data_IF_540788280964
#
_entry.id   IF_540788280964
#
_cell.length_a   1.000
_cell.length_b   1.000
_cell.length_c   1.000
_cell.angle_alpha   90.00
_cell.angle_beta   90.00
_cell.angle_gamma   90.00
#
_symmetry.space_group_name_H-M   'P 1'
#
loop_
_entity.id
_entity.type
_entity.pdbx_description
1 polymer ?
#
# COMPACT_ATOMS: atom_id res chain seq x y z
N UNK A 1 27.20 15.87 11.57
CA UNK A 1 25.73 16.27 11.57
C UNK A 1 25.00 14.71 11.40
N UNK A 2 24.27 14.08 12.44
CA UNK A 2 23.53 12.95 12.48
C UNK A 2 22.39 13.58 12.41
N UNK A 3 21.63 13.10 10.85
CA UNK A 3 19.80 13.18 11.55
C UNK A 3 19.45 11.24 11.46
N UNK A 4 19.90 10.93 12.65
CA UNK A 4 18.87 9.77 12.93
C UNK A 4 17.38 9.93 12.76
N UNK A 5 16.29 9.60 12.12
CA UNK A 5 15.05 9.41 12.94
C UNK A 5 14.36 8.71 12.16
N UNK A 6 13.33 7.40 12.90
CA UNK A 6 12.71 6.69 12.65
C UNK A 6 11.41 7.32 11.42
N UNK A 7 10.98 6.30 10.84
CA UNK A 7 9.72 6.51 10.40
C UNK A 7 8.43 6.42 11.09
N UNK A 8 8.61 7.55 12.05
CA UNK A 8 7.35 7.68 12.64
C UNK A 8 6.28 7.55 12.09
N UNK A 9 5.45 6.49 11.97
CA UNK A 9 4.20 6.32 11.46
C UNK A 9 3.12 6.78 12.38
N UNK A 10 2.77 8.17 12.28
CA UNK A 10 2.24 9.02 12.89
C UNK A 10 2.16 10.36 11.55
N UNK A 11 1.26 9.87 11.07
CA UNK A 11 0.28 11.11 10.07
C UNK A 11 -0.72 11.16 10.87
N UNK A 12 -0.35 12.85 11.03
CA UNK A 12 -1.48 13.82 11.47
C UNK A 12 -2.70 13.45 10.47
N UNK A 13 -3.64 13.83 11.15
CA UNK A 13 -4.92 13.94 9.96
C UNK A 13 -4.62 15.29 9.24
N UNK A 14 -3.88 16.56 9.30
CA UNK A 14 -3.70 16.76 8.09
C UNK A 14 -2.98 16.77 7.05
N UNK A 15 -1.83 15.47 7.11
CA UNK A 15 -1.34 14.49 6.33
C UNK A 15 -2.02 13.93 5.28
N UNK A 16 -3.14 13.54 5.62
CA UNK A 16 -3.88 12.53 4.96
C UNK A 16 -5.20 13.25 3.74
N UNK A 17 -4.76 12.46 2.89
CA UNK A 17 -5.54 12.87 1.48
C UNK A 17 -6.99 12.29 1.91
N UNK A 18 -6.94 10.84 2.20
CA UNK A 18 -8.36 9.94 2.57
C UNK A 18 -7.89 8.35 2.40
N UNK A 19 -9.47 7.98 2.53
CA UNK A 19 -9.34 6.38 2.58
C UNK A 19 -9.63 6.05 1.57
N UNK A 20 -9.30 4.85 1.22
CA UNK A 20 -10.09 3.84 -0.23
C UNK A 20 -10.47 2.27 0.88
N UNK A 21 -11.33 2.13 0.58
CA UNK A 21 -11.78 0.85 0.82
C UNK A 21 -10.96 -0.50 -0.13
N UNK A 22 -10.66 -1.28 0.49
CA UNK A 22 -10.29 -2.39 -0.56
C UNK A 22 -11.48 -3.24 -1.36
N UNK A 23 -11.58 -2.94 -2.54
CA UNK A 23 -12.38 -4.18 -3.55
C UNK A 23 -12.32 -5.07 -3.11
N UNK A 24 -12.06 -5.78 -2.63
CA UNK A 24 -11.37 -7.60 -2.35
C UNK A 24 -12.20 -7.62 -0.90
N UNK A 25 -12.00 -7.09 -0.06
CA UNK A 25 -12.19 -6.85 1.53
C UNK A 25 -12.79 -5.47 2.12
N UNK A 26 -13.92 -5.07 2.31
CA UNK A 26 -14.36 -3.59 2.18
C UNK A 26 -14.05 -3.66 3.99
N UNK A 27 -13.69 -4.37 5.00
CA UNK A 27 -13.31 -4.40 6.19
C UNK A 27 -11.59 -3.59 6.25
N UNK A 28 -11.27 -3.52 4.94
CA UNK A 28 -9.72 -3.12 4.88
C UNK A 28 -10.04 -1.98 4.59
N UNK A 29 -8.73 -0.73 4.87
CA UNK A 29 -8.57 0.65 4.08
C UNK A 29 -7.29 0.64 4.11
N UNK A 30 -6.92 1.38 2.73
CA UNK A 30 -6.15 2.32 2.65
C UNK A 30 -5.91 3.65 2.81
N UNK A 31 -5.27 4.31 3.98
CA UNK A 31 -4.94 5.50 3.82
C UNK A 31 -4.28 5.96 3.19
N UNK A 32 -4.46 6.82 2.66
CA UNK A 32 -3.31 7.71 1.45
C UNK A 32 -2.93 9.04 2.38
N UNK A 33 -1.72 8.60 2.08
CA UNK A 33 -1.38 10.47 2.83
C UNK A 33 -1.22 11.83 1.53
N UNK A 34 -1.35 12.54 2.17
CA UNK A 34 -1.79 14.08 1.15
C UNK A 34 -0.75 13.92 -0.08
N UNK A 35 1.07 13.94 0.38
CA UNK A 35 1.85 13.67 -0.42
C UNK A 35 2.01 12.34 -1.36
N UNK A 36 1.05 11.79 -1.06
CA UNK A 36 0.83 9.93 -1.99
C UNK A 36 0.46 10.40 -3.65
N UNK A 37 1.45 10.12 -4.56
CA UNK A 37 1.39 9.89 -6.19
C UNK A 37 1.54 8.70 -6.69
N UNK A 38 0.95 9.18 -7.22
CA UNK A 38 0.98 7.71 -8.84
C UNK A 38 0.33 6.58 -8.12
N UNK A 39 1.11 5.36 -8.52
CA UNK A 39 0.37 3.90 -8.61
C UNK A 39 1.34 3.44 -7.49
N UNK A 40 0.54 2.23 -5.99
CA UNK A 40 1.17 1.25 -5.42
C UNK A 40 0.18 0.14 -5.69
N UNK A 41 1.49 -1.19 -5.53
CA UNK A 41 0.31 -1.91 -5.32
C UNK A 41 0.92 -2.64 -3.97
N UNK A 42 -0.48 -3.06 -3.53
CA UNK A 42 -0.56 -3.44 -2.17
C UNK A 42 -1.00 -4.68 -2.20
N UNK A 43 -0.57 -5.56 -1.01
CA UNK A 43 -1.64 -6.97 -0.61
C UNK A 43 -2.32 -7.16 0.39
N UNK A 44 -3.29 -7.74 0.21
CA UNK A 44 -4.59 -7.23 0.81
C UNK A 44 -4.34 -8.74 2.01
N UNK A 45 -3.82 -8.25 3.58
CA UNK A 45 -3.91 -9.36 4.43
C UNK A 45 -4.64 -10.11 4.77
N UNK A 46 -6.05 -9.71 4.13
CA UNK A 46 -6.89 -10.84 4.63
C UNK A 46 -7.39 -11.92 3.54
N UNK A 47 -7.12 -11.85 2.27
CA UNK A 47 -7.77 -12.52 1.26
C UNK A 47 -6.29 -13.22 0.73
N UNK A 48 -5.12 -11.61 0.77
CA UNK A 48 -3.61 -12.09 -0.14
C UNK A 48 -4.04 -12.17 -1.38
N UNK A 49 -4.50 -11.11 -1.72
CA UNK A 49 -4.85 -10.54 -3.45
C UNK A 49 -4.17 -9.25 -3.42
N UNK A 50 -3.49 -8.81 -4.34
CA UNK A 50 -2.86 -7.84 -4.71
C UNK A 50 -4.05 -6.88 -5.12
N UNK A 51 -3.64 -5.90 -5.23
CA UNK A 51 -4.60 -4.25 -5.74
C UNK A 51 -3.53 -3.54 -5.52
N UNK A 52 -4.01 -2.66 -6.79
CA UNK A 52 -3.18 -1.21 -7.31
C UNK A 52 -4.16 -0.17 -6.27
N UNK A 53 -3.77 0.91 -5.87
CA UNK A 53 -3.96 1.71 -5.41
C UNK A 53 -3.91 2.81 -5.93
N UNK A 54 -4.55 3.97 -6.99
CA UNK A 54 -3.88 4.84 -7.48
C UNK A 54 -4.03 6.36 -6.91
N UNK A 55 -3.89 6.44 -5.99
CA UNK A 55 -3.31 7.88 -5.58
C UNK A 55 -3.68 9.05 -5.96
N UNK A 56 -3.39 9.19 -7.32
CA UNK A 56 -4.29 10.48 -8.03
C UNK A 56 -5.77 10.66 -7.84
N UNK A 57 -6.11 9.25 -8.75
CA UNK A 57 -7.27 9.12 -8.63
C UNK A 57 -8.33 8.44 -7.59
N UNK A 58 -7.49 8.42 -6.92
CA UNK A 58 -8.38 8.00 -5.53
C UNK A 58 -8.81 6.76 -5.70
N UNK A 59 -8.73 5.94 -6.54
CA UNK A 59 -9.31 4.29 -6.75
C UNK A 59 -8.69 3.24 -6.53
N UNK A 60 -9.21 2.23 -5.96
CA UNK A 60 -8.18 0.99 -5.66
C UNK A 60 -9.14 -0.37 -6.45
N UNK A 61 -8.32 -0.71 -7.20
CA UNK A 61 -8.40 -2.32 -8.18
C UNK A 61 -8.38 -3.35 -7.79
N UNK A 62 -8.58 -4.58 -8.09
CA UNK A 62 -7.72 -5.62 -8.09
C UNK A 62 -7.02 -5.79 -9.46
N UNK A 63 -6.06 -6.17 -8.74
CA UNK A 63 -4.81 -6.55 -9.85
C UNK A 63 -4.35 -8.16 -9.36
N UNK A 64 -3.45 -8.73 -10.70
CA UNK A 64 -2.91 -9.70 -10.89
C UNK A 64 -1.85 -9.61 -10.07
N UNK A 65 -0.85 -10.72 -8.96
CA UNK A 65 0.46 -10.81 -9.09
C UNK A 65 1.22 -10.44 -10.42
N UNK A 66 1.80 -9.14 -10.67
CA UNK A 66 2.79 -9.01 -11.79
C UNK A 66 3.54 -10.50 -11.92
N UNK A 67 3.57 -11.34 -13.04
CA UNK A 67 4.53 -12.44 -13.41
C UNK A 67 5.65 -12.28 -13.32
N UNK A 68 6.66 -12.02 -12.91
CA UNK A 68 7.97 -11.51 -12.73
C UNK A 68 8.56 -11.25 -11.74
N UNK A 69 8.15 -10.78 -10.11
CA UNK A 69 9.04 -10.75 -9.27
C UNK A 69 8.15 -11.94 -8.36
N UNK A 70 8.75 -12.83 -8.36
CA UNK A 70 8.89 -14.17 -7.61
C UNK A 70 10.23 -13.77 -7.23
N UNK A 71 10.54 -13.54 -6.22
CA UNK A 71 11.97 -13.36 -5.55
C UNK A 71 11.39 -14.88 -4.73
N UNK A 72 12.29 -15.47 -5.65
CA UNK A 72 12.82 -17.00 -4.83
C UNK A 72 13.65 -16.45 -3.93
N UNK A 73 12.79 -16.55 -2.53
CA UNK A 73 13.16 -16.85 -1.26
C UNK A 73 13.70 -18.40 -1.07
N UNK A 74 14.80 -18.60 -2.06
CA UNK A 74 15.35 -19.82 -1.57
C UNK A 74 15.87 -20.18 -0.08
N UNK A 75 15.21 -20.58 0.81
CA UNK A 75 15.70 -21.14 2.19
C UNK A 75 16.66 -22.13 2.24
N UNK A 76 17.86 -21.91 2.18
CA UNK A 76 18.51 -22.51 1.84
C UNK A 76 18.97 -23.10 3.29
N UNK A 77 18.57 -24.53 3.69
CA UNK A 77 18.67 -25.29 4.71
C UNK A 77 19.94 -25.79 5.09
#
# INVERSE_FOLDING_TARGET
MEQNNQPSLSLSLDEIKGIIQYPCCPKQNAVIALDAHGRVSVQCANCGRFLLIDNDRMTASITKPCKGVAARFKNAG
#
